data_IF_493066509857
#
_entry.id   IF_493066509857
#
_cell.length_a   1.000
_cell.length_b   1.000
_cell.length_c   1.000
_cell.angle_alpha   90.00
_cell.angle_beta   90.00
_cell.angle_gamma   90.00
#
_symmetry.space_group_name_H-M   'P 1'
#
loop_
_entity.id
_entity.type
_entity.pdbx_description
1 polymer ?
#
# COMPACT_ATOMS: atom_id res chain seq x y z
N UNK A 1 36.08 -38.11 -28.18
CA UNK A 1 35.82 -37.16 -28.59
C UNK A 1 35.41 -36.04 -27.85
N UNK A 2 36.34 -35.21 -27.65
CA UNK A 2 36.73 -33.65 -26.93
C UNK A 2 36.96 -32.61 -27.88
N UNK A 3 36.32 -31.25 -28.10
CA UNK A 3 36.31 -30.25 -28.36
C UNK A 3 36.39 -29.22 -27.76
N UNK A 4 37.19 -28.26 -27.66
CA UNK A 4 37.42 -27.24 -27.10
C UNK A 4 37.35 -25.92 -28.04
N UNK A 5 36.29 -24.89 -28.04
CA UNK A 5 36.33 -23.98 -28.98
C UNK A 5 36.83 -22.64 -28.18
N UNK A 6 37.68 -21.98 -28.77
CA UNK A 6 38.62 -20.89 -28.26
C UNK A 6 38.67 -19.66 -28.82
N UNK A 7 39.28 -18.50 -28.20
CA UNK A 7 39.37 -17.33 -28.72
C UNK A 7 38.30 -16.67 -29.46
N UNK A 8 38.48 -15.66 -29.16
CA UNK A 8 39.60 -14.05 -28.90
C UNK A 8 38.92 -12.75 -29.38
N UNK A 9 38.34 -11.80 -28.83
CA UNK A 9 37.68 -10.86 -28.93
C UNK A 9 38.70 -9.63 -28.80
N UNK A 10 39.18 -9.35 -30.14
CA UNK A 10 40.52 -7.82 -30.61
C UNK A 10 39.55 -7.09 -30.47
N UNK A 11 40.29 -5.95 -29.73
CA UNK A 11 40.02 -4.15 -29.23
C UNK A 11 40.67 -3.96 -31.14
N UNK A 12 39.51 -2.80 -31.62
CA UNK A 12 40.14 -1.89 -32.70
C UNK A 12 39.48 -0.96 -31.79
N UNK A 13 40.43 0.40 -31.75
CA UNK A 13 40.31 1.90 -31.75
C UNK A 13 40.90 2.52 -33.39
N UNK A 14 39.73 2.87 -33.75
CA UNK A 14 39.92 3.95 -34.82
C UNK A 14 39.13 5.29 -34.57
N UNK A 15 40.02 6.63 -34.72
CA UNK A 15 39.69 7.98 -34.08
C UNK A 15 39.16 8.21 -35.68
N UNK A 16 38.08 8.77 -36.04
CA UNK A 16 37.78 9.91 -37.43
C UNK A 16 37.06 10.64 -36.80
N UNK A 17 37.41 12.08 -37.04
CA UNK A 17 36.96 13.70 -37.12
C UNK A 17 36.79 13.83 -38.14
N UNK A 18 35.72 14.86 -38.68
CA UNK A 18 35.06 15.54 -39.82
C UNK A 18 33.45 14.87 -39.96
N UNK A 19 33.00 15.87 -40.01
CA UNK A 19 32.42 17.25 -40.62
C UNK A 19 31.34 17.52 -39.94
N UNK A 20 30.62 19.24 -40.47
CA UNK A 20 29.72 19.82 -40.17
C UNK A 20 28.28 19.53 -41.59
N UNK A 21 27.15 19.15 -40.76
CA UNK A 21 25.87 19.57 -41.40
C UNK A 21 25.40 20.32 -40.54
N UNK A 22 24.43 21.74 -40.61
CA UNK A 22 24.09 22.20 -39.77
C UNK A 22 22.38 21.86 -40.20
N UNK A 23 21.62 21.79 -39.87
CA UNK A 23 20.10 21.43 -39.99
C UNK A 23 19.36 21.47 -38.33
N UNK A 24 18.79 22.80 -38.79
CA UNK A 24 17.87 23.09 -37.59
C UNK A 24 17.10 22.62 -36.57
N UNK A 25 16.85 23.63 -35.16
CA UNK A 25 16.42 23.00 -34.01
C UNK A 25 15.13 22.70 -33.98
N UNK A 26 15.21 21.02 -33.88
CA UNK A 26 13.52 20.79 -33.81
C UNK A 26 13.04 21.49 -32.94
N UNK A 27 11.72 21.72 -32.63
CA UNK A 27 11.46 22.48 -31.77
C UNK A 27 10.69 21.92 -30.81
N UNK A 28 10.60 22.05 -29.16
CA UNK A 28 10.51 21.13 -27.89
C UNK A 28 9.03 21.15 -28.15
N UNK A 29 8.47 19.47 -27.87
CA UNK A 29 7.44 19.15 -27.61
C UNK A 29 6.43 19.92 -26.68
N UNK A 30 5.54 20.77 -26.79
CA UNK A 30 4.93 21.22 -25.51
C UNK A 30 4.29 20.02 -24.36
N UNK A 31 4.65 20.81 -23.32
CA UNK A 31 4.36 19.74 -22.18
C UNK A 31 2.89 19.05 -21.54
N UNK A 32 2.88 17.68 -22.11
CA UNK A 32 1.59 17.76 -22.15
C UNK A 32 0.65 17.63 -20.97
N UNK A 33 -0.48 18.17 -20.77
CA UNK A 33 -1.21 18.94 -19.81
C UNK A 33 -1.32 17.83 -18.60
N UNK A 34 -0.86 17.60 -17.62
CA UNK A 34 -1.06 17.06 -16.66
C UNK A 34 -2.30 16.80 -16.16
N UNK A 35 -3.35 15.60 -16.99
CA UNK A 35 -4.30 15.69 -16.49
C UNK A 35 -4.57 15.71 -14.86
N UNK A 36 -5.71 16.24 -14.11
CA UNK A 36 -6.14 16.48 -12.94
C UNK A 36 -5.24 16.09 -11.69
N UNK A 37 -4.48 16.76 -10.86
CA UNK A 37 -3.73 16.33 -10.04
C UNK A 37 -4.69 15.19 -9.20
N UNK A 38 -3.56 13.97 -8.98
CA UNK A 38 -4.70 13.15 -8.25
C UNK A 38 -5.56 13.53 -6.87
N UNK A 39 -6.78 12.98 -6.67
CA UNK A 39 -7.55 13.56 -5.85
C UNK A 39 -6.85 13.90 -4.68
N UNK A 40 -6.82 14.97 -4.30
CA UNK A 40 -5.78 15.56 -3.00
C UNK A 40 -6.35 14.95 -1.75
N UNK A 41 -5.32 14.34 -1.58
CA UNK A 41 -5.75 13.27 -0.03
C UNK A 41 -6.20 13.79 0.75
N UNK A 42 -7.61 13.18 0.94
CA UNK A 42 -8.45 13.61 1.41
C UNK A 42 -8.67 14.67 3.28
N UNK A 43 -8.54 15.21 2.96
CA UNK A 43 -8.31 16.13 4.45
C UNK A 43 -9.30 15.89 5.77
N UNK A 44 -9.13 14.41 6.79
CA UNK A 44 -9.96 14.02 7.13
C UNK A 44 -9.98 14.46 8.83
N UNK A 45 -9.45 16.21 8.49
CA UNK A 45 -9.82 17.02 9.09
C UNK A 45 -11.34 17.32 9.62
N UNK A 46 -11.58 16.60 10.55
CA UNK A 46 -13.55 16.93 11.22
C UNK A 46 -14.02 15.95 11.38
N UNK A 47 -13.58 14.51 11.22
CA UNK A 47 -14.21 13.22 11.94
C UNK A 47 -13.92 12.85 13.34
N UNK A 48 -14.69 13.23 13.90
CA UNK A 48 -14.37 12.38 15.08
C UNK A 48 -14.10 10.93 15.31
N UNK A 49 -12.85 10.25 15.42
CA UNK A 49 -12.41 8.73 15.15
C UNK A 49 -12.26 8.31 16.37
N UNK A 50 -12.94 9.20 17.90
CA UNK A 50 -12.45 8.92 19.17
C UNK A 50 -12.97 7.43 19.56
N UNK A 51 -14.02 6.78 18.92
CA UNK A 51 -15.02 5.82 18.95
C UNK A 51 -14.29 4.49 18.25
N UNK A 52 -13.49 4.94 17.59
CA UNK A 52 -12.69 3.47 15.96
C UNK A 52 -11.41 3.65 17.36
N UNK A 53 -10.80 4.28 17.90
CA UNK A 53 -9.45 3.77 18.58
C UNK A 53 -9.70 3.07 19.29
N UNK A 54 -8.53 2.13 19.74
CA UNK A 54 -8.02 0.87 20.51
C UNK A 54 -8.72 -0.54 19.96
N UNK A 55 -8.57 -1.55 20.59
CA UNK A 55 -8.46 -2.69 20.14
C UNK A 55 -9.47 -3.51 19.59
N UNK A 56 -10.00 -3.98 18.75
CA UNK A 56 -10.86 -4.96 17.70
C UNK A 56 -10.67 -6.39 17.80
N UNK A 57 -11.09 -7.21 18.31
CA UNK A 57 -10.85 -8.70 17.99
C UNK A 57 -11.78 -8.95 17.14
N UNK A 58 -10.85 -9.89 15.93
CA UNK A 58 -11.84 -10.77 15.14
C UNK A 58 -12.74 -11.95 15.84
N UNK A 59 -13.97 -12.20 15.46
CA UNK A 59 -14.92 -13.04 16.30
C UNK A 59 -15.01 -14.34 15.48
N UNK A 60 -13.98 -14.69 14.42
CA UNK A 60 -13.91 -15.91 13.96
C UNK A 60 -12.14 -16.33 13.66
N UNK A 61 -12.23 -17.60 13.71
CA UNK A 61 -10.92 -18.13 13.07
C UNK A 61 -10.41 -17.39 12.27
N UNK A 62 -8.98 -17.33 12.02
CA UNK A 62 -8.21 -17.54 12.73
C UNK A 62 -7.67 -16.36 13.58
N UNK A 63 -7.46 -15.85 15.20
CA UNK A 63 -7.87 -15.11 15.80
C UNK A 63 -6.89 -13.77 15.46
N UNK A 64 -7.19 -12.57 15.07
CA UNK A 64 -6.46 -11.87 15.22
C UNK A 64 -7.52 -10.48 15.96
N UNK A 65 -6.50 -9.60 15.55
CA UNK A 65 -6.59 -7.88 16.58
C UNK A 65 -6.33 -7.25 15.80
N UNK A 66 -7.32 -5.69 15.21
CA UNK A 66 -7.08 -4.50 14.92
C UNK A 66 -6.79 -3.74 15.95
N UNK A 67 -5.99 -2.92 15.50
CA UNK A 67 -5.51 -1.99 16.82
C UNK A 67 -5.64 -1.05 16.21
N UNK A 68 -6.45 0.31 16.35
CA UNK A 68 -6.55 1.82 15.48
C UNK A 68 -6.17 3.00 16.63
N UNK A 69 -5.09 3.30 16.15
CA UNK A 69 -4.47 4.58 17.44
C UNK A 69 -4.21 5.71 16.16
N UNK A 70 -4.62 6.90 16.99
CA UNK A 70 -4.97 7.87 16.65
C UNK A 70 -3.57 8.47 15.81
N UNK A 71 -3.59 9.37 15.01
CA UNK A 71 -4.39 10.17 14.10
C UNK A 71 -4.61 8.94 12.80
N UNK A 72 -4.36 8.05 12.45
CA UNK A 72 -4.32 7.27 11.38
C UNK A 72 -3.81 5.27 11.15
N UNK A 73 -3.18 5.56 12.40
CA UNK A 73 -2.32 4.40 12.05
C UNK A 73 -3.19 3.02 12.83
N UNK A 74 -2.77 1.78 12.06
CA UNK A 74 -3.40 0.74 12.33
C UNK A 74 -2.56 -0.25 12.39
N UNK A 75 -2.62 -1.45 13.45
CA UNK A 75 -1.67 -2.76 13.45
C UNK A 75 -2.23 -3.96 13.48
N UNK A 76 -2.07 -4.90 13.19
CA UNK A 76 -2.51 -6.24 12.90
C UNK A 76 -1.70 -6.82 13.67
N UNK A 77 -2.44 -7.17 15.07
CA UNK A 77 -1.62 -8.53 15.99
C UNK A 77 -2.47 -9.70 16.25
N UNK A 78 -1.47 -10.90 16.28
CA UNK A 78 -1.85 -11.96 16.31
C UNK A 78 -1.08 -12.88 17.03
N UNK A 79 -1.60 -14.08 17.31
CA UNK A 79 -0.64 -15.09 17.94
C UNK A 79 -0.42 -15.03 19.87
N UNK A 80 0.00 -16.10 20.23
CA UNK A 80 -0.02 -16.51 21.88
C UNK A 80 1.56 -16.99 21.90
N UNK A 81 2.11 -15.90 22.66
CA UNK A 81 2.28 -14.85 23.01
C UNK A 81 1.67 -13.27 21.62
N UNK A 82 0.62 -12.78 21.92
CA UNK A 82 0.78 -11.39 20.62
C UNK A 82 2.05 -10.77 20.53
N UNK A 83 1.60 -10.83 19.14
CA UNK A 83 2.72 -10.11 18.17
C UNK A 83 2.17 -9.01 17.33
N UNK A 84 2.57 -7.99 16.94
CA UNK A 84 2.60 -7.39 15.47
C UNK A 84 2.77 -7.83 14.36
N UNK A 85 2.12 -8.28 13.60
CA UNK A 85 2.39 -9.23 12.41
C UNK A 85 2.39 -8.07 11.36
N UNK A 86 1.78 -7.14 11.50
CA UNK A 86 1.92 -5.73 10.08
C UNK A 86 1.22 -4.50 10.53
N UNK A 87 1.52 -2.92 10.17
CA UNK A 87 1.33 -2.31 10.62
C UNK A 87 1.15 -1.63 9.15
N UNK A 88 -0.08 -0.10 9.63
CA UNK A 88 -0.44 0.06 7.71
C UNK A 88 -1.37 1.79 8.70
N UNK A 89 -1.93 1.97 7.44
CA UNK A 89 -2.78 3.38 7.86
C UNK A 89 -4.35 2.69 7.23
N UNK A 90 -5.24 3.94 7.75
CA UNK A 90 -6.57 4.22 7.96
C UNK A 90 -7.14 5.37 7.24
N UNK A 91 -8.18 5.47 6.90
CA UNK A 91 -8.74 6.47 6.35
C UNK A 91 -10.35 6.10 7.01
N UNK A 92 -10.76 6.67 7.71
CA UNK A 92 -12.33 6.55 7.96
C UNK A 92 -13.45 7.77 6.55
N UNK A 93 -14.19 7.08 6.77
CA UNK A 93 -15.42 7.84 5.49
C UNK A 93 -16.88 7.62 6.36
N UNK A 94 -16.95 8.48 7.35
CA UNK A 94 -18.57 7.61 8.23
C UNK A 94 -18.19 6.87 8.51
N UNK A 95 -19.00 5.54 8.22
CA UNK A 95 -19.37 4.21 8.66
C UNK A 95 -18.39 3.59 8.00
N UNK A 96 -17.36 3.75 6.80
CA UNK A 96 -16.54 3.22 5.86
C UNK A 96 -15.17 3.58 6.64
N UNK A 97 -14.43 2.25 6.44
CA UNK A 97 -12.51 2.08 7.08
C UNK A 97 -12.27 1.74 6.13
N UNK A 98 -11.41 2.64 4.97
CA UNK A 98 -10.23 1.71 4.56
C UNK A 98 -8.99 1.53 5.11
N UNK A 99 -8.50 0.64 5.02
CA UNK A 99 -7.01 0.12 5.64
C UNK A 99 -5.95 -0.36 4.88
N UNK A 100 -4.97 0.29 4.86
CA UNK A 100 -3.99 -0.15 3.97
C UNK A 100 -2.50 -0.60 4.80
N UNK A 101 -1.96 -1.76 4.70
CA UNK A 101 -1.49 -3.08 4.86
C UNK A 101 -0.56 -3.51 4.27
N UNK A 102 0.65 -2.89 4.22
CA UNK A 102 2.09 -3.29 3.84
C UNK A 102 1.60 -5.29 3.19
N UNK A 103 1.67 -5.74 2.16
CA UNK A 103 1.40 -7.11 1.93
C UNK A 103 3.20 -8.16 1.44
N UNK A 104 2.81 -9.19 1.96
CA UNK A 104 3.95 -10.11 1.56
C UNK A 104 4.92 -10.12 0.40
N UNK A 105 4.68 -9.57 -0.72
CA UNK A 105 4.85 -9.05 -2.19
C UNK A 105 5.41 -7.42 -2.75
N UNK A 106 5.60 -6.93 -0.90
CA UNK A 106 5.90 -5.07 -1.35
C UNK A 106 4.79 -4.67 -1.77
N UNK A 107 3.76 -5.07 -2.06
CA UNK A 107 2.01 -4.26 -2.42
C UNK A 107 1.54 -3.59 -1.07
N UNK A 108 1.04 -2.68 -1.46
CA UNK A 108 0.18 -2.47 0.09
C UNK A 108 -1.41 -3.36 -0.52
N UNK A 109 -2.01 -3.64 0.42
CA UNK A 109 -3.30 -4.35 0.50
C UNK A 109 -4.44 -3.41 1.05
N UNK A 110 -5.55 -2.86 0.41
CA UNK A 110 -6.35 -2.15 0.60
C UNK A 110 -7.45 -3.13 1.35
N UNK A 111 -7.86 -3.03 2.82
CA UNK A 111 -9.16 -3.54 3.34
C UNK A 111 -10.41 -2.56 3.24
N UNK A 112 -11.29 -3.13 3.65
CA UNK A 112 -12.82 -2.20 3.84
C UNK A 112 -13.41 -2.51 4.79
N UNK A 113 -13.68 -2.02 6.23
CA UNK A 113 -14.53 -2.24 7.08
C UNK A 113 -15.55 -1.47 7.31
N UNK A 114 -16.35 -1.71 7.19
CA UNK A 114 -17.90 -1.34 7.48
C UNK A 114 -18.56 -1.06 9.06
N UNK A 115 -18.50 -0.14 9.71
CA UNK A 115 -18.68 0.07 11.47
C UNK A 115 -20.56 -0.01 11.23
N UNK A 116 -21.11 -0.97 12.27
CA UNK A 116 -22.52 -0.67 12.23
C UNK A 116 -22.87 0.61 12.97
N UNK A 117 -24.38 0.56 12.82
CA UNK A 117 -24.65 2.13 12.82
C UNK A 117 -24.43 2.61 14.78
N UNK A 118 -24.40 1.42 15.27
CA UNK A 118 -24.35 2.01 16.88
C UNK A 118 -22.29 1.98 17.32
N UNK A 119 -22.09 1.41 16.29
CA UNK A 119 -20.28 1.10 16.23
C UNK A 119 -19.61 0.16 16.78
N UNK A 120 -20.30 -0.98 17.15
CA UNK A 120 -20.28 -1.99 18.32
C UNK A 120 -19.74 -3.15 17.35
N UNK A 121 -19.46 -2.96 16.11
CA UNK A 121 -19.07 -4.07 15.74
C UNK A 121 -18.05 -3.25 14.38
N UNK A 122 -17.20 -3.90 13.63
CA UNK A 122 -16.82 -3.41 12.17
C UNK A 122 -17.05 -4.82 11.39
N UNK A 123 -17.44 -5.06 10.19
CA UNK A 123 -17.47 -5.59 8.86
C UNK A 123 -16.87 -5.54 8.11
N UNK A 124 -16.16 -6.65 8.18
CA UNK A 124 -15.28 -6.90 5.94
C UNK A 124 -16.07 -7.74 5.51
N UNK A 125 -16.38 -7.05 4.41
CA UNK A 125 -17.09 -7.74 3.39
C UNK A 125 -15.92 -8.94 2.54
N UNK A 126 -16.33 -10.22 2.26
CA UNK A 126 -15.72 -11.22 1.61
C UNK A 126 -16.71 -12.66 2.09
N UNK A 127 -15.97 -14.11 1.57
CA UNK A 127 -16.91 -15.31 1.79
C UNK A 127 -15.23 -16.19 2.66
N UNK A 128 -15.94 -16.17 3.46
CA UNK A 128 -16.35 -15.90 4.70
C UNK A 128 -16.29 -14.20 5.04
N UNK A 129 -17.79 -13.73 5.50
CA UNK A 129 -17.54 -12.68 6.22
C UNK A 129 -17.12 -12.66 7.33
N UNK A 130 -16.22 -11.31 7.50
CA UNK A 130 -15.69 -11.47 9.39
C UNK A 130 -15.78 -9.75 9.67
N UNK A 131 -16.52 -10.43 11.25
CA UNK A 131 -16.59 -9.34 12.50
C UNK A 131 -15.68 -8.99 12.97
N UNK A 132 -15.70 -8.17 13.08
CA UNK A 132 -14.83 -7.45 14.67
C UNK A 132 -15.31 -6.90 16.06
N UNK A 133 -15.38 -6.95 17.16
CA UNK A 133 -15.57 -6.12 18.12
C UNK A 133 -14.45 -5.99 19.34
N UNK A 134 -14.79 -5.13 20.11
CA UNK A 134 -13.99 -4.87 21.54
C UNK A 134 -13.36 -5.92 21.73
N UNK A 135 -12.57 -6.00 21.90
CA UNK A 135 -12.04 -7.23 22.63
C UNK A 135 -10.01 -6.85 23.35
N UNK A 136 -9.62 -8.02 23.54
CA UNK A 136 -8.41 -7.60 23.55
C UNK A 136 -7.41 -8.72 23.79
N UNK A 137 -6.34 -8.58 23.24
CA UNK A 137 -5.36 -9.68 22.61
C UNK A 137 -4.81 -10.67 23.96
N UNK A 138 -4.56 -11.94 23.61
CA UNK A 138 -5.17 -12.72 25.26
C UNK A 138 -3.35 -12.14 25.77
#
# INVERSE_FOLDING_TARGET
MRTPTALTLVLLLACSRGQQEQHAAVPKPPPVDAGPPPPSAFSTAGSDISWLVGTWERQSAPKDWLLFNAPKEVAVIAGAPPAMIARGEFVPTGRSISIFIPGQGGGTVERVLEATPDRSELREAGPPPVTYRRGAPP
#
